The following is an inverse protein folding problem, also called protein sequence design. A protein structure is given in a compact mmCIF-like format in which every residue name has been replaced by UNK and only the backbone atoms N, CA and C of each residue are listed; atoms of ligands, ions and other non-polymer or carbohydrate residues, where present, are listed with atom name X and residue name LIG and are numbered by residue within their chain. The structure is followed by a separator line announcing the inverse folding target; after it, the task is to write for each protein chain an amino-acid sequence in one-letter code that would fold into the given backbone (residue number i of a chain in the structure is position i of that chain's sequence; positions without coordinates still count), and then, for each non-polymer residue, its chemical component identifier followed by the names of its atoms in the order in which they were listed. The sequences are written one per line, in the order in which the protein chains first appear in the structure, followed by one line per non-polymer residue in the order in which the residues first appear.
data_IF_639962401365
#
_entry.id   IF_639962401365
#
_cell.length_a   1.000
_cell.length_b   1.000
_cell.length_c   1.000
_cell.angle_alpha   90.00
_cell.angle_beta   90.00
_cell.angle_gamma   90.00
#
_symmetry.space_group_name_H-M   'P 1'
#
loop_
_entity.id
_entity.type
_entity.pdbx_description
1 polymer ?
#
# COMPACT_ATOMS: atom_id res chain seq x y z
N UNK A 1 -18.63 6.32 -11.21
CA UNK A 1 -17.45 6.45 -10.13
C UNK A 1 -17.11 5.04 -9.25
N UNK A 2 -15.70 4.97 -9.59
CA UNK A 2 -14.44 3.54 -9.16
C UNK A 2 -15.12 3.76 -7.60
N UNK A 3 -15.01 2.57 -7.27
CA UNK A 3 -15.09 2.10 -5.75
C UNK A 3 -13.99 2.78 -5.38
N UNK A 4 -13.98 3.96 -4.12
CA UNK A 4 -12.91 4.26 -3.40
C UNK A 4 -12.26 3.12 -1.93
N UNK A 5 -11.25 3.71 -1.74
CA UNK A 5 -10.51 3.04 -0.31
C UNK A 5 -10.12 4.41 0.36
N UNK A 6 -10.34 5.29 0.16
CA UNK A 6 -10.25 6.53 1.38
C UNK A 6 -10.79 6.44 2.26
N UNK A 7 -11.90 6.07 2.44
CA UNK A 7 -12.67 5.99 4.18
C UNK A 7 -12.20 4.06 4.77
N UNK A 8 -11.06 3.62 4.20
CA UNK A 8 -10.74 2.50 4.89
C UNK A 8 -9.68 2.72 5.70
N UNK A 9 -9.99 2.42 7.07
CA UNK A 9 -8.57 2.30 7.83
C UNK A 9 -7.87 0.99 8.38
N UNK A 10 -6.61 1.01 8.18
CA UNK A 10 -5.94 -0.19 8.26
C UNK A 10 -5.36 0.00 9.69
N UNK A 11 -5.74 -0.75 10.75
CA UNK A 11 -5.13 -1.28 12.13
C UNK A 11 -4.03 -1.80 12.59
N UNK A 12 -3.31 -1.63 11.34
CA UNK A 12 -1.66 -2.18 11.49
C UNK A 12 -0.91 -0.81 12.48
N UNK A 13 0.46 -1.71 13.22
CA UNK A 13 1.08 -0.33 13.85
C UNK A 13 2.27 0.14 12.60
N UNK A 14 2.88 1.42 12.71
CA UNK A 14 3.74 2.37 11.99
C UNK A 14 3.47 2.05 10.73
N UNK A 15 2.36 2.93 10.87
CA UNK A 15 1.80 3.39 9.13
C UNK A 15 1.68 4.55 9.35
N UNK A 16 2.27 5.05 7.91
CA UNK A 16 2.23 6.42 7.30
C UNK A 16 0.39 6.49 7.04
N UNK A 17 0.04 7.71 8.52
CA UNK A 17 -1.31 8.16 8.37
C UNK A 17 -1.37 9.58 7.36
N UNK A 18 -2.20 9.65 6.90
CA UNK A 18 -2.96 10.99 6.77
C UNK A 18 -4.05 11.57 7.85
N UNK A 19 -3.44 11.83 8.72
CA UNK A 19 -4.31 12.26 10.11
C UNK A 19 -5.13 13.67 10.11
N UNK A 20 -5.18 13.92 9.00
CA UNK A 20 -5.62 15.46 9.07
C UNK A 20 -7.00 14.79 7.92
N UNK A 21 -7.10 13.54 7.64
CA UNK A 21 -8.13 13.06 6.71
C UNK A 21 -9.40 12.72 7.84
N UNK A 22 -10.81 13.04 7.53
CA UNK A 22 -12.12 12.83 8.43
C UNK A 22 -12.15 11.91 8.37
N UNK A 23 -11.94 10.82 8.22
CA UNK A 23 -12.06 9.37 8.98
C UNK A 23 -11.32 8.84 10.02
N UNK A 24 -10.44 10.09 10.59
CA UNK A 24 -9.79 9.99 11.92
C UNK A 24 -10.51 10.67 12.50
N UNK A 25 -11.34 11.72 12.91
CA UNK A 25 -12.35 12.52 13.81
C UNK A 25 -12.76 11.44 14.96
N UNK A 26 -13.63 10.85 13.99
CA UNK A 26 -14.59 9.77 15.71
C UNK A 26 -14.26 8.01 15.20
N UNK A 27 -13.28 8.45 14.51
CA UNK A 27 -12.64 6.51 14.92
C UNK A 27 -11.68 6.25 16.12
N UNK A 28 -12.23 5.37 17.03
CA UNK A 28 -11.66 4.67 17.94
C UNK A 28 -10.08 4.22 17.72
N UNK A 29 -9.88 4.58 19.00
CA UNK A 29 -8.02 4.32 18.99
C UNK A 29 -8.30 2.71 19.23
N UNK A 30 -6.77 2.35 18.80
CA UNK A 30 -6.25 0.95 19.44
C UNK A 30 -6.13 0.71 20.71
N UNK A 31 -6.89 -0.55 21.22
CA UNK A 31 -5.92 -0.55 22.43
C UNK A 31 -5.31 -1.12 22.63
N UNK A 32 -4.10 -1.85 21.96
CA UNK A 32 -3.11 -2.75 21.89
C UNK A 32 -2.01 -2.10 21.30
N UNK A 33 -2.17 -0.78 21.15
CA UNK A 33 -0.53 0.04 20.58
C UNK A 33 -1.40 1.43 20.15
N UNK A 34 -0.30 2.00 19.68
CA UNK A 34 -0.44 3.50 19.16
C UNK A 34 -0.93 3.57 17.71
N UNK A 35 -2.31 3.96 17.51
CA UNK A 35 -2.96 3.71 16.38
C UNK A 35 -4.63 3.76 16.57
N UNK A 36 -5.34 3.29 15.77
CA UNK A 36 -6.72 3.41 15.19
C UNK A 36 -7.18 2.26 15.15
N UNK A 37 -8.44 1.84 15.44
CA UNK A 37 -8.98 0.65 15.38
C UNK A 37 -9.41 0.27 13.42
N UNK A 38 -8.70 -0.86 13.29
CA UNK A 38 -9.13 -0.87 11.14
C UNK A 38 -10.83 -1.16 10.85
N UNK A 39 -10.88 -0.54 10.32
CA UNK A 39 -12.22 -1.25 9.45
C UNK A 39 -12.63 -2.32 9.35
N UNK A 40 -13.84 -2.81 9.56
CA UNK A 40 -14.25 -4.18 10.17
C UNK A 40 -14.19 -4.99 8.70
N UNK A 41 -13.61 -6.43 8.61
CA UNK A 41 -13.25 -7.08 7.84
C UNK A 41 -14.10 -7.43 6.68
N UNK A 42 -16.08 -7.63 7.49
CA UNK A 42 -16.67 -7.59 6.27
C UNK A 42 -17.44 -6.31 5.44
N UNK A 43 -16.91 -5.23 5.73
CA UNK A 43 -16.86 -4.15 5.46
C UNK A 43 -15.79 -3.85 3.88
N UNK A 44 -14.35 -4.25 4.46
CA UNK A 44 -13.70 -4.11 3.99
C UNK A 44 -13.34 -5.36 3.00
N UNK A 45 -14.33 -6.62 2.85
CA UNK A 45 -13.75 -7.82 2.04
C UNK A 45 -14.96 -6.96 1.13
N UNK A 46 -16.13 -6.14 1.94
CA UNK A 46 -17.19 -5.85 0.52
C UNK A 46 -16.82 -4.58 -0.60
N UNK A 47 -15.81 -4.12 0.07
CA UNK A 47 -15.45 -2.83 -1.14
C UNK A 47 -14.40 -3.44 -1.87
N UNK A 48 -13.27 -4.78 -0.81
CA UNK A 48 -12.73 -5.23 -2.28
C UNK A 48 -12.73 -6.03 -3.47
N UNK A 49 -13.92 -6.52 -3.01
CA UNK A 49 -14.89 -7.25 -4.33
C UNK A 49 -15.27 -6.22 -5.19
N UNK A 50 -16.19 -5.50 -4.88
CA UNK A 50 -16.33 -4.14 -5.68
C UNK A 50 -14.94 -3.59 -6.62
N UNK A 51 -14.09 -3.15 -6.03
CA UNK A 51 -12.96 -2.56 -6.60
C UNK A 51 -12.22 -3.75 -7.19
N UNK A 52 -12.60 -5.10 -6.85
CA UNK A 52 -11.61 -6.08 -7.62
C UNK A 52 -12.17 -5.99 -8.98
N UNK A 53 -13.57 -6.34 -8.93
CA UNK A 53 -14.50 -6.78 -9.92
C UNK A 53 -14.55 -5.30 -11.07
N UNK A 54 -14.20 -3.96 -10.75
CA UNK A 54 -13.81 -3.02 -11.39
C UNK A 54 -12.78 -2.90 -12.22
N UNK A 55 -11.77 -3.45 -11.57
CA UNK A 55 -10.61 -3.37 -12.21
C UNK A 55 -10.34 -4.54 -12.76
N UNK A 56 -10.45 -5.31 -13.88
CA UNK A 56 -10.31 -6.65 -14.43
C UNK A 56 -8.77 -6.98 -14.69
N UNK A 57 -8.14 -5.80 -15.21
CA UNK A 57 -7.16 -6.14 -16.04
C UNK A 57 -5.84 -5.30 -15.38
N UNK A 58 -5.95 -4.03 -14.25
CA UNK A 58 -5.03 -3.39 -13.76
C UNK A 58 -5.72 -2.48 -12.90
N UNK A 59 -5.34 -1.52 -12.17
CA UNK A 59 -6.08 0.04 -11.56
C UNK A 59 -4.75 0.69 -11.48
N UNK A 60 -5.64 1.95 -12.22
CA UNK A 60 -4.76 3.19 -11.89
C UNK A 60 -4.78 3.86 -11.20
N UNK A 61 -3.82 4.36 -10.47
CA UNK A 61 -4.40 5.16 -8.55
C UNK A 61 -3.54 6.57 -9.19
N UNK A 62 -3.69 7.68 -8.35
CA UNK A 62 -2.92 8.61 -7.92
C UNK A 62 -2.87 8.59 -6.60
N UNK A 63 -1.82 9.04 -6.54
CA UNK A 63 -1.27 9.13 -5.14
C UNK A 63 0.20 10.56 -4.88
N UNK A 64 -0.33 11.57 -3.87
CA UNK A 64 0.74 12.56 -3.99
C UNK A 64 0.66 13.22 -5.41
N UNK A 65 -0.34 13.68 -6.21
CA UNK A 65 -0.30 14.16 -7.45
C UNK A 65 0.17 13.49 -8.78
N UNK A 66 0.87 11.71 -8.27
CA UNK A 66 1.48 11.09 -9.12
C UNK A 66 0.58 9.94 -9.63
N UNK A 67 0.74 9.90 -10.72
CA UNK A 67 -0.16 8.49 -11.14
C UNK A 67 0.70 7.40 -11.11
N UNK A 68 0.31 5.89 -11.02
CA UNK A 68 0.65 4.89 -11.07
C UNK A 68 -0.54 3.58 -11.64
N UNK A 69 0.34 3.01 -12.13
CA UNK A 69 -0.58 1.83 -13.34
C UNK A 69 -0.17 0.82 -12.30
N UNK A 70 -0.98 0.28 -11.67
CA UNK A 70 -0.86 -1.48 -11.03
C UNK A 70 -1.25 -2.37 -11.59
N UNK A 71 -1.02 -3.34 -12.21
CA UNK A 71 -0.94 -4.44 -13.10
C UNK A 71 -1.44 -5.65 -11.97
N UNK A 72 -2.94 -5.78 -12.30
CA UNK A 72 -3.47 -7.49 -11.58
C UNK A 72 -2.47 -7.99 -11.84
N UNK A 73 -2.66 -9.12 -10.64
CA UNK A 73 -1.97 -10.51 -9.99
C UNK A 73 -2.89 -11.38 -9.31
N UNK A 74 -2.97 -12.21 -9.20
CA UNK A 74 -3.59 -13.25 -8.78
C UNK A 74 -3.00 -14.80 -8.22
N UNK A 75 -3.08 -14.97 -6.69
CA UNK A 75 -2.86 -16.46 -6.13
C UNK A 75 -3.23 -17.80 -7.99
N UNK A 76 -2.55 -18.55 -7.33
CA UNK A 76 -3.38 -19.59 -8.10
C UNK A 76 -4.26 -20.42 -8.37
N UNK A 77 -5.13 -20.06 -7.50
CA UNK A 77 -6.59 -20.67 -7.00
C UNK A 77 -7.71 -19.74 -7.38
N UNK A 78 -7.00 -18.10 -7.87
CA UNK A 78 -7.85 -16.53 -8.05
C UNK A 78 -8.32 -16.12 -6.88
N UNK A 79 -8.12 -16.73 -5.79
CA UNK A 79 -9.10 -16.66 -4.73
C UNK A 79 -8.45 -14.83 -3.70
N UNK A 80 -7.23 -14.91 -4.17
CA UNK A 80 -6.34 -13.60 -3.76
C UNK A 80 -6.48 -12.73 -4.80
N UNK A 81 -6.32 -11.42 -5.16
CA UNK A 81 -6.10 -10.44 -6.46
C UNK A 81 -4.92 -9.73 -5.12
N UNK A 82 -4.10 -9.06 -6.08
CA UNK A 82 -3.18 -7.84 -5.37
C UNK A 82 -3.32 -6.74 -7.32
N UNK A 83 -2.83 -5.63 -6.81
CA UNK A 83 -2.70 -4.73 -8.36
C UNK A 83 -1.31 -4.43 -7.49
N UNK A 84 -0.42 -4.59 -8.35
CA UNK A 84 0.96 -3.96 -7.76
C UNK A 84 1.83 -3.28 -9.22
N UNK A 85 3.46 -2.56 -8.70
CA UNK A 85 3.88 -1.97 -9.51
C UNK A 85 5.68 -1.92 -9.29
N UNK A 86 6.62 -1.82 -10.01
CA UNK A 86 7.46 -1.56 -9.91
C UNK A 86 7.68 -0.19 -9.84
N UNK A 87 8.40 0.34 -8.85
CA UNK A 87 8.30 2.04 -8.20
C UNK A 87 10.11 2.70 -8.54
N UNK A 88 10.03 3.81 -8.36
CA UNK A 88 11.60 3.75 -8.55
C UNK A 88 12.19 4.54 -6.71
N UNK A 89 13.31 4.67 -6.67
CA UNK A 89 13.44 5.30 -5.04
C UNK A 89 13.22 6.66 -4.85
N UNK A 90 12.43 7.01 -5.99
CA UNK A 90 11.94 8.90 -5.66
C UNK A 90 10.04 8.84 -5.29
N UNK A 91 10.00 7.88 -5.90
CA UNK A 91 8.31 7.24 -5.66
C UNK A 91 8.54 6.96 -4.43
N UNK A 92 9.36 5.74 -4.06
CA UNK A 92 9.37 5.28 -2.60
C UNK A 92 9.48 6.11 -1.75
N UNK A 93 10.40 7.35 -1.77
CA UNK A 93 10.63 8.01 -0.74
C UNK A 93 9.41 9.17 -0.89
N UNK A 94 8.77 9.86 -1.71
CA UNK A 94 8.04 10.23 -2.00
C UNK A 94 6.69 9.66 -1.29
N UNK A 95 6.52 8.36 -1.31
CA UNK A 95 4.70 8.20 -0.82
C UNK A 95 5.11 7.37 0.38
N UNK A 96 6.90 7.28 1.17
CA UNK A 96 6.57 6.44 2.43
C UNK A 96 7.09 7.46 3.17
N UNK A 97 7.76 8.64 2.87
CA UNK A 97 8.35 9.77 3.80
C UNK A 97 9.02 9.64 4.45
N UNK A 98 10.02 8.45 4.27
CA UNK A 98 11.62 8.61 4.43
C UNK A 98 12.43 10.18 4.38
N UNK A 99 12.85 10.84 5.49
CA UNK A 99 13.99 11.90 5.41
C UNK A 99 15.02 10.90 3.93
N UNK A 100 15.69 10.07 3.94
CA UNK A 100 16.65 9.31 3.47
C UNK A 100 16.67 7.99 3.04
N UNK A 101 17.24 7.44 1.84
CA UNK A 101 17.14 6.40 1.51
C UNK A 101 17.14 5.01 2.48
N UNK A 102 16.86 4.47 3.24
CA UNK A 102 16.99 3.39 4.37
C UNK A 102 17.77 2.45 3.54
N UNK A 103 18.71 2.55 2.72
CA UNK A 103 19.19 1.52 2.29
C UNK A 103 20.82 1.79 1.19
N UNK A 104 21.43 3.10 2.08
CA UNK A 104 22.38 3.74 1.51
C UNK A 104 23.63 3.06 1.78
N UNK A 105 23.95 1.60 1.93
CA UNK A 105 24.93 0.55 1.91
C UNK A 105 25.08 -0.55 1.31
N UNK A 106 23.45 -0.46 0.25
CA UNK A 106 23.12 -1.44 -0.52
C UNK A 106 23.33 -1.30 -1.74
N UNK A 107 24.38 -2.04 -2.71
CA UNK A 107 24.47 -2.26 -4.17
C UNK A 107 23.64 -1.39 -4.80
N UNK A 108 22.51 -2.15 -4.84
CA UNK A 108 20.98 -1.91 -5.38
C UNK A 108 19.86 -2.57 -4.28
N UNK A 109 18.80 -1.62 -4.72
CA UNK A 109 17.54 -1.50 -4.38
C UNK A 109 16.66 -1.58 -5.31
N UNK A 110 15.45 -2.72 -5.23
CA UNK A 110 14.00 -2.47 -5.86
C UNK A 110 13.07 -2.12 -5.33
N UNK A 111 12.14 -1.35 -5.17
CA UNK A 111 10.78 -1.08 -4.15
C UNK A 111 9.74 -1.38 -5.41
N UNK A 112 8.11 -1.24 -4.99
CA UNK A 112 7.09 -1.85 -4.92
C UNK A 112 6.23 -1.22 -4.52
N UNK A 113 5.40 -0.56 -5.10
CA UNK A 113 3.70 -0.41 -4.78
C UNK A 113 2.97 -1.14 -5.27
N UNK A 114 1.96 -2.08 -4.05
CA UNK A 114 0.92 -3.05 -4.04
C UNK A 114 0.07 -2.19 -3.07
N UNK A 115 -1.14 -2.27 -4.17
CA UNK A 115 -2.76 -2.47 -3.04
C UNK A 115 -2.97 -4.22 -2.84
N UNK A 116 -3.33 -4.67 -1.73
CA UNK A 116 -3.25 -6.08 -1.58
C UNK A 116 -4.89 -6.55 -1.30
N UNK A 117 -5.28 -7.60 -1.54
CA UNK A 117 -6.67 -8.35 -1.40
C UNK A 117 -7.57 -7.52 -0.44
N UNK A 118 -7.02 -7.08 0.68
CA UNK A 118 -7.49 -6.25 1.73
C UNK A 118 -7.61 -4.61 1.50
N UNK A 119 -7.29 -4.36 0.50
CA UNK A 119 -7.11 -2.98 0.30
C UNK A 119 -5.95 -2.02 0.80
N UNK A 120 -5.06 -2.95 1.45
CA UNK A 120 -4.15 -2.13 2.25
C UNK A 120 -2.89 -1.47 1.62
N UNK A 121 -2.50 -0.82 1.28
CA UNK A 121 -1.14 0.05 0.39
C UNK A 121 0.24 -0.53 1.38
N UNK A 122 0.64 -1.09 -0.12
CA UNK A 122 2.07 -1.63 0.90
C UNK A 122 3.69 -0.86 -0.01
N UNK A 123 4.41 -0.11 0.54
CA UNK A 123 5.53 -0.40 -0.17
C UNK A 123 6.62 -1.64 0.09
N UNK A 124 6.92 -2.16 -1.01
CA UNK A 124 7.51 -3.42 -0.79
C UNK A 124 9.39 -2.58 -1.08
N UNK A 125 10.20 -3.26 -0.30
CA UNK A 125 11.08 -2.98 -0.28
C UNK A 125 12.45 -4.44 -0.36
N UNK A 126 13.00 -4.29 -1.63
CA UNK A 126 13.92 -5.43 -1.75
C UNK A 126 15.79 -4.81 -1.95
N UNK A 127 16.47 -5.53 -1.30
CA UNK A 127 18.08 -5.10 -1.36
C UNK A 127 18.98 -6.08 -1.92
N UNK A 128 20.10 -5.93 -2.38
CA UNK A 128 20.92 -6.75 -2.51
C UNK A 128 22.47 -5.70 -1.96
N UNK A 129 23.31 -6.64 -1.18
CA UNK A 129 25.02 -6.08 -0.25
C UNK A 129 26.05 -5.75 -1.51
N UNK A 130 25.97 -6.81 -2.23
CA UNK A 130 27.16 -6.61 -3.87
C UNK A 130 26.52 -7.89 -4.43
N UNK A 131 27.46 -7.51 -5.72
CA UNK A 131 27.03 -8.23 -7.15
C UNK A 131 26.91 -9.78 -6.62
N UNK A 132 27.90 -10.40 -6.10
CA UNK A 132 27.78 -11.62 -5.48
C UNK A 132 26.22 -12.23 -4.57
N UNK A 133 25.73 -10.95 -4.20
CA UNK A 133 24.64 -11.48 -3.13
C UNK A 133 23.03 -11.67 -3.92
N UNK A 134 22.23 -12.34 -3.35
CA UNK A 134 20.85 -12.92 -4.06
C UNK A 134 20.41 -11.29 -3.61
N UNK A 135 18.69 -10.99 -4.51
CA UNK A 135 18.31 -10.00 -3.90
C UNK A 135 16.97 -10.16 -2.94
N UNK A 136 17.29 -9.59 -1.61
CA UNK A 136 16.63 -10.13 -0.93
C UNK A 136 15.39 -9.05 0.00
N UNK A 137 14.32 -10.09 -0.06
CA UNK A 137 12.79 -8.99 0.35
C UNK A 137 13.46 -8.71 1.81
N UNK A 138 12.88 -7.13 2.28
CA UNK A 138 13.06 -6.78 3.42
C UNK A 138 12.01 -6.03 4.17
N UNK A 139 10.66 -6.71 3.61
CA UNK A 139 9.80 -6.13 4.52
C UNK A 139 8.80 -5.18 3.61
N UNK A 140 8.00 -4.46 4.13
CA UNK A 140 7.27 -3.53 3.73
C UNK A 140 6.75 -2.49 4.39
N UNK A 141 6.42 -1.06 3.90
CA UNK A 141 5.92 -0.15 4.80
C UNK A 141 4.59 -0.01 4.95
N UNK A 142 3.78 0.31 5.42
CA UNK A 142 2.19 0.80 5.04
C UNK A 142 1.94 1.71 5.08
N UNK A 143 1.01 2.48 3.95
CA UNK A 143 0.68 4.04 4.17
C UNK A 143 -0.99 3.91 3.87
N UNK A 144 -1.27 4.63 4.44
CA UNK A 144 -2.57 5.54 4.55
C UNK A 144 -3.63 5.17 3.21
N UNK A 145 -4.74 4.21 3.44
CA UNK A 145 -5.50 4.15 1.91
C UNK A 145 -6.00 5.55 1.91
N UNK A 146 -5.79 6.34 2.31
CA UNK A 146 -6.39 8.22 2.34
C UNK A 146 -5.75 9.32 1.35
N UNK A 147 -4.33 8.79 0.87
CA UNK A 147 -3.72 9.02 0.00
C UNK A 147 -3.93 8.09 -1.16
N UNK A 148 -4.97 7.14 -1.85
CA UNK A 148 -5.12 6.44 -2.56
C UNK A 148 -6.06 7.21 -3.33
N UNK A 149 -6.29 7.79 -4.53
CA UNK A 149 -7.41 7.56 -5.37
C UNK A 149 -7.44 7.02 -6.58
N UNK A 150 -8.68 6.17 -6.77
CA UNK A 150 -8.29 5.01 -7.63
C UNK A 150 -9.16 5.77 -8.84
N UNK A 151 -8.79 5.99 -10.16
CA UNK A 151 -9.14 6.59 -11.54
C UNK A 151 -9.89 5.87 -12.29
#
# INVERSE_FOLDING_TARGET
MKTQITDLINGTRDIRRDLSNPKYIDCPKATSHIGYVGTNFKLRAEIAEKVIAENPDGMDVEMFGKKFHLSRSSSLSGKTVWFSTEITLDDFMLLSGYAASPFRQSKESKFGLEINNDMNVLLHKWCRANDKAQIKYRGYDYIDESFVTIL
#
